data_IF_618438177594
#
_entry.id   IF_618438177594
#
_cell.length_a   1.000
_cell.length_b   1.000
_cell.length_c   1.000
_cell.angle_alpha   90.00
_cell.angle_beta   90.00
_cell.angle_gamma   90.00
#
_symmetry.space_group_name_H-M   'P 1'
#
loop_
_entity.id
_entity.type
_entity.pdbx_description
1 polymer ?
#
# COMPACT_ATOMS: atom_id res chain seq x y z
N UNK A 1 -4.10 -19.29 -7.53
CA UNK A 1 -3.82 -17.50 -6.91
C UNK A 1 -2.73 -17.30 -5.54
N UNK A 2 -1.63 -15.99 -6.04
CA UNK A 2 -0.67 -16.40 -5.15
C UNK A 2 -1.50 -15.26 -3.83
N UNK A 3 -0.76 -15.88 -2.49
CA UNK A 3 -0.74 -15.04 -1.58
C UNK A 3 -0.22 -13.30 -2.04
N UNK A 4 -0.83 -12.61 -1.20
CA UNK A 4 -0.31 -11.22 -1.26
C UNK A 4 0.30 -10.92 -0.22
N UNK A 5 1.71 -10.07 -0.26
CA UNK A 5 1.64 -9.12 0.96
C UNK A 5 1.93 -7.66 0.51
N UNK A 6 0.94 -7.18 1.29
CA UNK A 6 0.86 -5.30 1.39
C UNK A 6 1.94 -4.85 2.05
N UNK A 7 2.94 -4.44 1.71
CA UNK A 7 4.04 -3.17 2.63
C UNK A 7 4.09 -1.62 2.38
N UNK A 8 3.16 -1.38 3.32
CA UNK A 8 2.73 0.08 4.14
C UNK A 8 3.75 1.00 4.26
N UNK A 9 4.12 2.07 3.89
CA UNK A 9 5.01 2.96 4.17
C UNK A 9 4.81 3.97 5.73
N UNK A 10 5.66 4.77 5.80
CA UNK A 10 5.68 5.16 6.88
C UNK A 10 4.98 6.69 6.17
N UNK A 11 5.37 7.83 7.67
CA UNK A 11 4.89 8.88 7.44
C UNK A 11 5.01 9.80 6.44
N UNK A 12 6.17 9.12 5.70
CA UNK A 12 7.32 10.50 4.89
C UNK A 12 6.61 9.22 3.18
N UNK A 13 5.85 8.87 3.59
CA UNK A 13 5.03 8.30 1.60
C UNK A 13 5.50 9.17 0.58
N UNK A 14 6.68 9.11 -0.09
CA UNK A 14 6.60 10.08 -1.39
C UNK A 14 5.78 9.62 -2.56
N UNK A 15 5.70 10.42 -3.09
CA UNK A 15 4.77 9.97 -4.72
C UNK A 15 5.36 9.59 -5.55
N UNK A 16 6.70 9.24 -5.69
CA UNK A 16 8.07 8.94 -6.57
C UNK A 16 8.04 7.38 -6.01
N UNK A 17 8.40 6.93 -5.25
CA UNK A 17 8.25 5.29 -4.50
C UNK A 17 8.28 5.35 -3.36
N UNK A 18 7.97 3.78 -2.88
CA UNK A 18 7.90 3.73 -1.57
C UNK A 18 8.65 3.18 -0.60
N UNK A 19 9.03 3.86 0.84
CA UNK A 19 10.16 3.86 1.44
C UNK A 19 10.66 2.16 1.54
N UNK A 20 9.77 1.39 1.49
CA UNK A 20 10.45 -0.10 1.17
C UNK A 20 11.53 -0.49 0.25
N UNK A 21 10.86 0.31 -1.09
CA UNK A 21 11.75 0.00 -2.41
C UNK A 21 13.19 0.63 -1.69
N UNK A 22 12.74 2.15 -1.42
CA UNK A 22 14.03 3.36 -1.58
C UNK A 22 14.74 2.30 0.00
N UNK A 23 14.44 2.01 0.59
CA UNK A 23 15.85 1.85 2.11
C UNK A 23 15.72 0.36 2.00
N UNK A 24 15.43 -0.90 1.48
CA UNK A 24 15.51 -1.96 1.66
C UNK A 24 15.40 -2.75 0.36
N UNK A 25 16.12 -3.76 0.57
CA UNK A 25 15.86 -4.80 -0.85
C UNK A 25 14.68 -5.91 -1.18
N UNK A 26 14.02 -5.17 -0.07
CA UNK A 26 12.24 -5.89 -0.05
C UNK A 26 11.98 -6.63 -1.23
N UNK A 27 11.98 -6.26 -2.14
CA UNK A 27 11.68 -6.50 -3.86
C UNK A 27 12.12 -7.94 -4.06
N UNK A 28 13.73 -7.60 -3.95
CA UNK A 28 14.56 -8.94 -3.97
C UNK A 28 14.35 -10.24 -3.24
N UNK A 29 14.16 -9.78 -2.02
CA UNK A 29 13.88 -10.74 -0.97
C UNK A 29 12.75 -11.38 -1.20
N UNK A 30 11.91 -10.95 -1.94
CA UNK A 30 10.47 -11.70 -1.78
C UNK A 30 10.07 -12.27 -3.70
N UNK A 31 11.46 -11.95 -4.42
CA UNK A 31 11.81 -12.90 -5.62
C UNK A 31 11.56 -14.05 -5.58
N UNK A 32 11.05 -15.02 -6.43
CA UNK A 32 10.91 -16.52 -6.27
C UNK A 32 10.09 -16.67 -4.76
N UNK A 33 9.58 -16.09 -4.23
CA UNK A 33 9.10 -17.10 -3.07
C UNK A 33 7.43 -17.30 -3.04
N UNK A 34 7.17 -17.18 -4.39
CA UNK A 34 5.62 -17.73 -4.67
C UNK A 34 4.57 -16.28 -3.75
N UNK A 35 5.18 -15.23 -3.36
CA UNK A 35 4.08 -14.33 -2.72
C UNK A 35 4.37 -13.30 -3.83
N UNK A 36 3.13 -12.52 -3.63
CA UNK A 36 2.78 -11.02 -5.26
C UNK A 36 3.17 -9.91 -3.71
N UNK A 37 4.20 -9.52 -3.76
CA UNK A 37 4.73 -8.42 -2.91
C UNK A 37 3.91 -6.87 -3.48
N UNK A 38 3.11 -6.10 -2.99
CA UNK A 38 2.41 -5.01 -2.89
C UNK A 38 2.78 -3.69 -2.14
N UNK A 39 3.24 -2.54 -2.74
CA UNK A 39 3.63 -2.07 -2.22
C UNK A 39 2.92 -0.55 -2.91
N UNK A 40 2.23 0.20 -1.84
CA UNK A 40 1.30 1.44 -2.62
C UNK A 40 1.77 2.55 -2.46
N UNK A 41 2.11 3.35 -3.16
CA UNK A 41 2.59 4.94 -3.56
C UNK A 41 2.43 5.82 -3.08
N UNK A 42 2.31 6.62 -2.33
CA UNK A 42 2.02 8.31 -1.72
C UNK A 42 0.78 7.80 -0.91
N UNK A 43 0.22 9.00 -0.41
CA UNK A 43 -0.08 8.79 1.15
C UNK A 43 0.24 9.67 2.24
N UNK A 44 1.07 10.30 1.64
CA UNK A 44 1.66 11.09 2.71
C UNK A 44 0.66 11.39 3.91
N UNK A 45 1.25 11.50 5.45
CA UNK A 45 0.57 11.49 6.90
C UNK A 45 -0.70 10.93 6.51
N UNK A 46 -1.42 9.89 5.84
CA UNK A 46 -2.51 9.41 5.76
C UNK A 46 -3.19 8.08 6.82
N UNK A 47 -2.63 7.86 7.22
CA UNK A 47 -2.34 6.49 8.46
C UNK A 47 -3.38 5.54 7.86
N UNK A 48 -3.09 5.59 6.25
CA UNK A 48 -3.98 4.40 5.75
C UNK A 48 -5.67 4.52 5.87
N UNK A 49 -6.59 5.45 6.19
CA UNK A 49 -7.64 5.57 6.91
C UNK A 49 -8.62 6.33 6.13
N UNK A 50 -9.56 6.39 5.81
CA UNK A 50 -11.07 7.29 5.51
C UNK A 50 -10.76 8.34 6.32
N UNK A 51 -10.42 9.43 5.43
CA UNK A 51 -10.35 10.80 6.08
C UNK A 51 -12.06 10.91 5.57
N UNK A 52 -13.12 11.93 6.98
CA UNK A 52 -13.90 12.49 6.90
C UNK A 52 -14.11 13.62 6.23
N UNK A 53 -12.74 14.58 6.06
CA UNK A 53 -12.96 15.74 5.27
C UNK A 53 -11.58 15.69 4.29
N UNK A 54 -11.71 16.53 3.00
CA UNK A 54 -10.45 16.50 2.18
C UNK A 54 -9.23 16.87 3.21
N UNK A 55 -8.02 15.67 2.72
CA UNK A 55 -6.91 15.92 3.15
C UNK A 55 -6.51 17.11 2.07
N UNK A 56 -6.23 18.74 3.38
CA UNK A 56 -5.86 19.52 2.57
C UNK A 56 -3.92 19.75 3.13
N UNK A 57 -3.32 20.38 2.21
CA UNK A 57 -2.28 20.05 2.78
C UNK A 57 -1.19 21.88 1.65
N UNK A 58 0.05 21.30 1.75
CA UNK A 58 0.49 22.79 1.13
C UNK A 58 0.38 22.36 0.18
N UNK A 59 0.16 21.15 -0.55
CA UNK A 59 0.14 21.04 -2.25
C UNK A 59 -1.34 20.69 -2.75
N UNK A 60 -2.30 21.76 -1.55
CA UNK A 60 -3.34 21.25 -2.16
C UNK A 60 -4.31 20.77 -1.58
N UNK A 61 -5.77 20.06 -1.62
CA UNK A 61 -6.97 19.43 -1.32
C UNK A 61 -6.91 18.07 -1.97
N UNK A 62 -6.59 17.29 -1.51
CA UNK A 62 -6.94 15.42 -1.89
C UNK A 62 -7.97 14.49 -1.21
N UNK A 63 -8.95 13.77 -1.91
CA UNK A 63 -9.77 13.05 -0.97
C UNK A 63 -8.98 11.95 -0.48
N UNK A 64 -8.66 11.77 0.70
CA UNK A 64 -8.60 10.02 1.22
C UNK A 64 -9.23 9.19 1.71
N UNK A 65 -9.18 8.10 0.68
CA UNK A 65 -9.82 6.89 1.15
C UNK A 65 -9.07 5.54 0.86
N UNK A 66 -8.18 5.76 1.78
CA UNK A 66 -7.03 4.68 1.87
C UNK A 66 -7.86 3.15 2.56
N UNK A 67 -8.32 3.08 3.02
CA UNK A 67 -8.78 1.87 3.80
C UNK A 67 -9.68 1.40 3.03
N UNK A 68 -10.52 2.38 2.14
CA UNK A 68 -11.73 1.65 1.05
C UNK A 68 -10.69 1.25 0.31
N UNK A 69 -9.75 2.03 -0.56
CA UNK A 69 -8.84 1.53 -1.60
C UNK A 69 -7.92 0.14 -1.16
N UNK A 70 -7.68 -0.09 -0.15
CA UNK A 70 -7.02 -1.05 0.37
C UNK A 70 -7.14 -1.90 0.57
N UNK A 71 -8.75 -1.85 1.00
CA UNK A 71 -9.41 -3.60 1.68
C UNK A 71 -10.42 -4.35 0.03
N UNK A 72 -10.93 -3.06 -0.54
CA UNK A 72 -11.90 -3.22 -1.53
C UNK A 72 -11.31 -3.12 -2.73
N UNK A 73 -10.92 -2.06 -3.36
CA UNK A 73 -10.58 -1.28 -4.61
C UNK A 73 -9.49 -2.21 -5.27
N UNK A 74 -8.46 -2.79 -4.64
CA UNK A 74 -6.89 -2.31 -4.98
C UNK A 74 -6.75 -4.19 -4.40
N UNK A 75 -7.21 -5.05 -3.75
CA UNK A 75 -7.56 -6.51 -3.77
C UNK A 75 -8.72 -6.94 -4.96
N UNK A 76 -9.41 -5.99 -5.49
CA UNK A 76 -9.94 -6.52 -6.69
C UNK A 76 -9.60 -6.18 -7.55
N UNK A 77 -9.13 -5.10 -8.23
CA UNK A 77 -8.14 -5.08 -9.28
C UNK A 77 -7.19 -6.02 -9.53
N UNK A 78 -6.44 -6.37 -8.14
CA UNK A 78 -4.83 -7.15 -7.98
C UNK A 78 -5.74 -8.54 -8.49
N UNK A 79 -6.92 -9.35 -8.07
CA UNK A 79 -7.27 -10.63 -8.80
C UNK A 79 -7.89 -10.63 -9.96
N UNK A 80 -8.73 -9.64 -10.36
CA UNK A 80 -9.11 -9.58 -11.70
C UNK A 80 -8.41 -9.28 -12.82
N UNK A 81 -6.95 -8.85 -12.45
CA UNK A 81 -5.79 -8.39 -13.03
C UNK A 81 -4.20 -9.23 -13.10
N UNK A 82 -4.15 -9.42 -12.07
CA UNK A 82 -2.36 -9.78 -11.27
C UNK A 82 -3.02 -11.22 -10.68
N UNK A 83 -4.06 -11.92 -10.89
CA UNK A 83 -4.14 -13.06 -10.17
C UNK A 83 -3.81 -13.57 -8.71
N UNK A 84 -4.09 -12.54 -8.21
CA UNK A 84 -3.29 -12.35 -6.42
C UNK A 84 -4.80 -12.65 -5.71
N UNK A 85 -4.66 -13.11 -4.61
CA UNK A 85 -5.57 -14.11 -3.91
C UNK A 85 -6.17 -12.29 -3.42
N UNK A 86 -7.51 -12.53 -3.23
CA UNK A 86 -8.04 -11.03 -2.46
C UNK A 86 -8.02 -11.47 -0.71
N UNK A 87 -7.80 -12.82 -0.61
CA UNK A 87 -8.43 -13.05 0.83
C UNK A 87 -7.75 -13.69 1.74
N UNK A 88 -5.82 -14.34 0.91
CA UNK A 88 -4.72 -14.54 2.04
C UNK A 88 -3.69 -13.91 1.20
N UNK A 89 -3.68 -12.66 1.98
CA UNK A 89 -2.66 -11.88 2.40
C UNK A 89 -2.11 -11.19 3.26
N UNK A 90 -1.08 -11.01 3.36
CA UNK A 90 -0.37 -10.51 4.56
C UNK A 90 -0.32 -9.03 4.83
N UNK A 91 -1.00 -7.88 5.39
CA UNK A 91 -0.32 -6.64 5.61
C UNK A 91 0.76 -6.21 6.71
N UNK A 92 2.05 -5.57 6.40
CA UNK A 92 3.36 -4.81 7.12
C UNK A 92 2.78 -3.68 7.17
N UNK A 93 2.89 -2.73 8.11
CA UNK A 93 3.45 -1.48 8.13
C UNK A 93 4.65 -1.20 9.40
N UNK A 94 5.26 -0.12 8.36
CA UNK A 94 6.31 0.37 9.72
C UNK A 94 5.84 1.67 10.45
N UNK A 95 5.88 2.41 11.15
CA UNK A 95 5.88 3.83 12.36
C UNK A 95 4.35 3.98 11.89
N UNK A 96 3.95 4.95 10.87
CA UNK A 96 2.42 5.33 10.88
C UNK A 96 1.47 4.13 10.24
N UNK A 97 1.93 3.30 9.65
CA UNK A 97 1.26 2.18 9.10
C UNK A 97 1.43 0.93 10.02
N UNK A 98 1.85 1.42 11.33
CA UNK A 98 2.19 -0.27 11.97
C UNK A 98 0.90 -0.74 13.34
#
# INVERSE_FOLDING_TARGET
>A
NAPGVYLLDGLRAQDDFNGWDINTAAFEWYVDSGLATIMPVGGQSSFYSDWYSPACGKAGCSTYKWETFLTSELPAYLAANKGVNPNRNAAVGLSMAG
#
